data_IF_043981197766
#
_entry.id   IF_043981197766
#
_cell.length_a   1.000
_cell.length_b   1.000
_cell.length_c   1.000
_cell.angle_alpha   90.00
_cell.angle_beta   90.00
_cell.angle_gamma   90.00
#
_symmetry.space_group_name_H-M   'P 1'
#
loop_
_entity.id
_entity.type
_entity.pdbx_description
1 polymer ?
#
# COMPACT_ATOMS: atom_id res chain seq x y z
N UNK A 1 19.64 -7.40 -18.52
CA UNK A 1 19.85 -6.56 -17.19
C UNK A 1 20.29 -5.36 -17.39
N UNK A 2 19.71 -4.33 -16.66
CA UNK A 2 19.89 -3.02 -16.80
C UNK A 2 21.37 -2.38 -15.91
N UNK A 3 22.08 -1.66 -16.72
CA UNK A 3 23.14 -1.32 -15.86
C UNK A 3 22.93 0.04 -15.55
N UNK A 4 23.33 0.04 -14.05
CA UNK A 4 22.81 1.97 -13.09
C UNK A 4 23.97 2.92 -13.04
N UNK A 5 23.87 3.74 -13.29
CA UNK A 5 24.99 4.75 -13.67
C UNK A 5 26.57 4.51 -13.07
N UNK A 6 26.48 4.71 -11.69
CA UNK A 6 27.81 4.25 -11.13
C UNK A 6 28.43 3.18 -11.65
N UNK A 7 28.12 1.76 -12.55
CA UNK A 7 28.25 0.86 -13.16
C UNK A 7 28.99 1.09 -14.30
N UNK A 8 28.17 2.23 -15.16
CA UNK A 8 28.67 2.71 -16.27
C UNK A 8 29.87 3.41 -16.03
N UNK A 9 29.66 4.08 -15.14
CA UNK A 9 31.02 4.87 -14.54
C UNK A 9 32.19 4.07 -14.20
N UNK A 10 31.84 2.93 -13.59
CA UNK A 10 32.82 1.59 -13.17
C UNK A 10 33.54 1.34 -14.28
N UNK A 11 32.46 1.09 -15.54
CA UNK A 11 33.10 0.61 -17.10
C UNK A 11 33.80 1.37 -17.60
N UNK A 12 33.81 3.00 -17.90
CA UNK A 12 34.76 3.69 -18.03
C UNK A 12 36.06 3.75 -17.72
N UNK A 13 35.81 3.70 -16.59
CA UNK A 13 37.65 3.97 -15.52
C UNK A 13 37.88 3.29 -16.00
N UNK A 14 37.48 2.00 -15.37
CA UNK A 14 38.56 0.25 -15.13
C UNK A 14 38.77 0.12 -17.38
N UNK A 15 37.84 0.53 -18.20
CA UNK A 15 38.23 0.50 -19.43
C UNK A 15 39.05 1.37 -19.83
N UNK A 16 39.45 2.83 -19.41
CA UNK A 16 40.37 3.48 -19.57
C UNK A 16 41.88 2.77 -19.07
N UNK A 17 41.80 2.26 -18.25
CA UNK A 17 42.86 1.87 -17.30
C UNK A 17 43.37 0.21 -17.86
N UNK A 18 42.59 -0.16 -18.97
CA UNK A 18 43.26 -1.02 -20.16
C UNK A 18 42.81 -2.58 -19.45
N UNK A 19 41.63 -2.24 -18.16
CA UNK A 19 40.94 -3.59 -17.80
C UNK A 19 40.90 -4.22 -18.53
N UNK A 20 40.68 -5.70 -18.88
CA UNK A 20 40.36 -6.94 -19.23
C UNK A 20 38.49 -7.00 -18.93
N UNK A 21 37.61 -7.15 -20.12
CA UNK A 21 36.60 -7.36 -20.30
C UNK A 21 36.17 -8.62 -18.90
N UNK A 22 36.26 -9.78 -18.54
CA UNK A 22 36.53 -10.82 -17.22
C UNK A 22 36.72 -9.85 -15.78
N UNK A 23 37.63 -8.40 -15.96
CA UNK A 23 38.08 -7.89 -14.87
C UNK A 23 36.97 -7.33 -14.41
N UNK A 24 36.67 -6.31 -14.99
CA UNK A 24 35.65 -5.19 -14.90
C UNK A 24 34.30 -5.85 -14.93
N UNK A 25 33.86 -7.04 -15.26
CA UNK A 25 32.69 -7.65 -14.59
C UNK A 25 32.99 -8.27 -13.49
N UNK A 26 34.08 -8.85 -13.17
CA UNK A 26 33.96 -9.23 -11.55
C UNK A 26 33.91 -7.67 -10.45
N UNK A 27 34.62 -6.62 -11.20
CA UNK A 27 34.47 -5.30 -9.95
C UNK A 27 33.07 -5.09 -9.80
N UNK A 28 32.11 -5.24 -10.41
CA UNK A 28 30.37 -4.52 -10.96
C UNK A 28 29.77 -6.02 -10.77
N UNK A 29 30.54 -6.76 -10.37
CA UNK A 29 29.52 -8.32 -10.37
C UNK A 29 28.71 -8.62 -11.28
N UNK A 30 29.05 -8.60 -12.53
CA UNK A 30 28.26 -8.56 -14.07
C UNK A 30 28.76 -9.94 -14.82
N UNK A 31 27.99 -10.07 -15.82
CA UNK A 31 28.40 -11.27 -16.80
C UNK A 31 29.86 -10.28 -17.91
N UNK A 32 30.76 -11.08 -18.00
CA UNK A 32 31.66 -10.43 -19.42
C UNK A 32 30.71 -10.05 -20.18
N UNK A 33 29.75 -11.09 -20.49
CA UNK A 33 28.64 -10.86 -22.07
C UNK A 33 27.99 -9.53 -21.80
N UNK A 34 27.59 -8.73 -20.58
CA UNK A 34 26.84 -7.54 -20.25
C UNK A 34 27.72 -6.63 -20.54
N UNK A 35 29.29 -6.85 -20.37
CA UNK A 35 30.10 -5.70 -20.30
C UNK A 35 30.26 -5.29 -21.93
N UNK A 36 30.51 -6.46 -22.64
CA UNK A 36 30.93 -6.24 -24.38
C UNK A 36 29.70 -5.81 -25.02
N UNK A 37 28.41 -6.14 -24.34
CA UNK A 37 27.66 -5.40 -25.40
C UNK A 37 27.37 -4.40 -24.92
N UNK A 38 27.45 -3.94 -23.85
CA UNK A 38 27.40 -2.30 -23.32
C UNK A 38 28.59 -1.69 -24.02
N UNK A 39 29.97 -2.21 -23.80
CA UNK A 39 30.66 -1.36 -25.33
C UNK A 39 30.46 -1.09 -26.22
N UNK A 40 30.04 -2.16 -26.51
CA UNK A 40 29.73 -2.10 -28.00
C UNK A 40 28.87 -1.41 -28.50
N UNK A 41 27.53 -1.02 -28.21
CA UNK A 41 26.46 -0.21 -27.85
C UNK A 41 26.64 0.80 -27.76
N UNK A 42 27.70 1.32 -27.01
CA UNK A 42 27.88 2.74 -26.69
C UNK A 42 29.14 3.30 -27.26
N UNK A 43 29.47 3.37 -28.25
CA UNK A 43 30.77 3.12 -28.78
C UNK A 43 30.92 4.36 -29.49
N UNK A 44 31.67 5.50 -29.51
CA UNK A 44 31.60 6.72 -30.48
C UNK A 44 31.93 6.19 -31.56
N UNK A 45 32.35 7.07 -32.71
CA UNK A 45 32.93 7.34 -33.85
C UNK A 45 34.23 7.22 -33.65
N UNK A 46 35.05 7.33 -32.87
CA UNK A 46 36.29 7.37 -32.40
C UNK A 46 36.69 5.87 -31.57
N UNK A 47 35.56 5.49 -31.57
CA UNK A 47 36.00 4.35 -30.65
C UNK A 47 36.08 4.08 -28.82
N UNK A 48 35.56 5.40 -28.57
CA UNK A 48 35.71 5.59 -27.02
C UNK A 48 34.42 5.45 -26.60
N UNK A 49 34.39 5.16 -25.18
CA UNK A 49 33.34 5.07 -24.58
C UNK A 49 32.90 5.55 -23.36
N UNK A 50 31.65 6.63 -23.30
CA UNK A 50 31.32 7.46 -22.18
C UNK A 50 30.47 6.88 -21.31
N UNK A 51 30.22 6.97 -20.22
CA UNK A 51 28.99 6.23 -19.56
C UNK A 51 28.01 7.41 -19.17
N UNK A 52 28.36 8.74 -19.74
CA UNK A 52 27.02 9.56 -19.67
C UNK A 52 26.53 9.83 -21.21
N UNK A 53 27.10 9.18 -21.79
CA UNK A 53 26.32 9.21 -23.56
C UNK A 53 25.77 7.80 -23.70
N UNK A 54 26.27 6.40 -22.72
CA UNK A 54 25.48 5.49 -22.70
C UNK A 54 24.28 5.69 -22.18
N UNK A 55 23.97 6.17 -20.82
CA UNK A 55 23.06 6.33 -19.98
C UNK A 55 22.13 7.41 -20.91
N UNK A 56 22.10 8.52 -21.51
CA UNK A 56 21.08 9.35 -22.18
C UNK A 56 20.85 8.43 -23.67
N UNK A 57 21.82 7.76 -24.28
CA UNK A 57 21.35 6.76 -25.17
C UNK A 57 19.95 5.79 -24.69
N UNK A 58 20.74 5.14 -23.32
CA UNK A 58 19.41 4.09 -22.48
C UNK A 58 18.36 4.68 -22.74
N UNK A 59 18.25 5.85 -22.01
CA UNK A 59 17.03 6.14 -21.84
C UNK A 59 16.10 7.09 -23.20
N UNK A 60 16.92 7.30 -24.03
CA UNK A 60 16.06 7.81 -25.38
C UNK A 60 15.35 5.95 -25.97
N UNK A 61 16.13 5.52 -25.51
CA UNK A 61 15.54 3.86 -26.08
C UNK A 61 14.71 3.76 -24.96
N UNK A 62 14.73 3.59 -24.15
CA UNK A 62 13.50 3.49 -23.29
C UNK A 62 12.17 4.40 -23.73
N UNK A 63 12.26 5.69 -23.96
CA UNK A 63 11.20 6.96 -24.07
C UNK A 63 10.34 5.94 -25.44
N UNK A 64 10.80 5.61 -26.60
CA UNK A 64 10.49 5.07 -27.53
C UNK A 64 9.91 3.65 -27.32
N UNK A 65 10.29 2.76 -27.00
CA UNK A 65 10.08 1.68 -26.06
C UNK A 65 8.83 1.87 -25.44
N UNK A 66 8.33 2.94 -24.66
CA UNK A 66 7.06 3.02 -23.92
C UNK A 66 5.75 3.06 -24.85
N UNK A 67 4.64 2.46 -24.37
CA UNK A 67 3.28 2.35 -25.19
C UNK A 67 2.92 3.44 -25.01
N UNK A 68 2.63 4.37 -26.40
CA UNK A 68 2.06 5.63 -26.13
C UNK A 68 0.79 5.67 -25.70
N UNK A 69 0.39 6.38 -25.15
CA UNK A 69 -1.24 6.80 -24.42
C UNK A 69 -1.75 6.53 -25.48
N UNK A 70 -2.89 5.71 -25.31
CA UNK A 70 -4.20 5.75 -26.38
C UNK A 70 -5.23 7.25 -26.07
N UNK A 71 -5.59 7.52 -24.80
CA UNK A 71 -6.22 8.12 -24.41
C UNK A 71 -5.45 9.17 -23.86
N UNK A 72 -4.80 10.38 -24.38
CA UNK A 72 -4.34 11.98 -23.93
C UNK A 72 -5.29 12.41 -24.04
N UNK A 73 -5.52 13.64 -22.93
CA UNK A 73 -6.63 14.79 -22.79
C UNK A 73 -6.19 15.91 -23.83
N UNK A 74 -7.37 16.35 -23.88
CA UNK A 74 -7.68 17.01 -25.58
C UNK A 74 -7.43 16.19 -26.93
N UNK A 75 -7.06 15.10 -26.87
CA UNK A 75 -7.24 14.28 -27.90
C UNK A 75 -8.76 14.23 -28.68
N UNK A 76 -8.70 13.80 -29.96
CA UNK A 76 -10.11 13.76 -30.65
C UNK A 76 -10.48 12.06 -29.97
N UNK A 77 -9.64 11.33 -29.25
CA UNK A 77 -9.76 10.02 -28.69
C UNK A 77 -10.42 10.30 -27.55
N UNK A 78 -10.59 10.60 -26.47
CA UNK A 78 -10.43 11.32 -25.23
C UNK A 78 -11.91 12.14 -24.86
N UNK A 79 -12.18 13.08 -25.89
CA UNK A 79 -13.40 13.56 -25.94
C UNK A 79 -14.13 12.94 -26.63
N UNK A 80 -13.87 12.28 -27.35
CA UNK A 80 -15.18 10.99 -27.56
C UNK A 80 -15.53 10.30 -26.88
N UNK A 81 -14.40 9.53 -25.64
CA UNK A 81 -14.25 9.02 -24.74
C UNK A 81 -15.38 9.65 -23.55
N UNK A 82 -15.11 10.79 -23.13
CA UNK A 82 -15.82 11.35 -22.24
C UNK A 82 -17.22 12.08 -22.93
N UNK A 83 -17.27 12.25 -23.88
CA UNK A 83 -18.67 12.71 -24.40
C UNK A 83 -19.57 11.13 -24.42
N UNK A 84 -19.30 9.65 -24.57
CA UNK A 84 -19.83 8.98 -23.91
C UNK A 84 -20.22 8.80 -22.92
N UNK A 85 -18.98 8.84 -22.16
CA UNK A 85 -19.11 8.88 -20.50
C UNK A 85 -20.24 9.77 -20.30
N UNK A 86 -20.26 10.89 -20.90
CA UNK A 86 -21.40 11.76 -20.03
C UNK A 86 -22.89 11.52 -20.42
N UNK A 87 -23.07 10.77 -21.76
CA UNK A 87 -24.29 10.15 -22.14
C UNK A 87 -24.49 8.62 -21.41
N UNK A 88 -23.75 8.56 -20.26
CA UNK A 88 -23.84 7.27 -18.74
C UNK A 88 -23.91 6.04 -20.16
N UNK A 89 -22.76 5.93 -20.71
CA UNK A 89 -22.23 4.73 -21.34
C UNK A 89 -21.58 3.93 -20.43
N UNK A 90 -21.38 2.70 -20.31
CA UNK A 90 -20.53 2.13 -18.94
C UNK A 90 -18.81 2.15 -19.92
N UNK A 91 -17.71 2.23 -19.30
CA UNK A 91 -16.46 1.63 -20.50
C UNK A 91 -16.60 1.08 -21.17
N UNK A 92 -17.12 -0.25 -20.88
CA UNK A 92 -17.75 -1.73 -21.50
C UNK A 92 -18.34 -1.56 -22.67
N UNK A 93 -19.56 -0.48 -22.71
CA UNK A 93 -20.43 -0.38 -23.79
C UNK A 93 -19.09 0.75 -24.87
N UNK A 94 -18.95 1.72 -24.55
CA UNK A 94 -17.76 2.61 -24.58
C UNK A 94 -16.44 1.82 -25.37
N UNK A 95 -16.13 0.79 -25.29
CA UNK A 95 -15.26 -0.15 -25.66
C UNK A 95 -16.10 -0.59 -27.12
N UNK A 96 -17.32 -1.59 -26.53
CA UNK A 96 -17.84 -1.94 -27.63
C UNK A 96 -18.47 -0.79 -28.94
N UNK A 97 -18.60 -0.31 -28.85
CA UNK A 97 -19.41 0.63 -29.59
C UNK A 97 -18.27 1.45 -30.76
N UNK A 98 -17.17 1.73 -29.97
CA UNK A 98 -15.64 2.26 -30.49
C UNK A 98 -14.91 0.93 -31.59
N UNK A 99 -15.44 -0.21 -30.87
CA UNK A 99 -15.31 -1.43 -32.08
C UNK A 99 -16.22 -1.37 -33.40
N UNK A 100 -17.55 -1.10 -32.96
CA UNK A 100 -18.19 -1.10 -34.33
C UNK A 100 -18.16 0.19 -35.01
N UNK A 101 -17.42 1.05 -34.48
CA UNK A 101 -17.75 2.13 -35.34
C UNK A 101 -16.19 2.20 -36.57
N UNK A 102 -16.79 2.14 -37.87
CA UNK A 102 -15.39 2.43 -38.64
C UNK A 102 -14.94 3.81 -38.91
N UNK A 103 -14.19 4.30 -38.21
CA UNK A 103 -13.57 5.79 -37.78
C UNK A 103 -12.23 5.95 -38.87
N UNK A 104 -12.10 6.15 -39.83
CA UNK A 104 -10.70 6.09 -40.63
C UNK A 104 -9.73 6.55 -39.75
N UNK A 105 -9.90 7.72 -38.94
CA UNK A 105 -9.16 8.51 -38.50
C UNK A 105 -8.45 7.75 -36.94
N UNK A 106 -8.86 6.40 -37.01
CA UNK A 106 -8.98 5.61 -35.36
C UNK A 106 -8.65 3.89 -35.59
N UNK A 107 -8.26 4.09 -36.91
CA UNK A 107 -8.45 2.26 -37.40
C UNK A 107 -7.54 1.26 -36.47
N UNK A 108 -6.39 1.79 -36.04
CA UNK A 108 -5.31 1.45 -35.20
C UNK A 108 -5.73 1.62 -33.61
N UNK A 109 -7.12 2.07 -33.15
CA UNK A 109 -7.10 2.28 -31.67
C UNK A 109 -8.37 1.62 -31.22
N UNK A 110 -8.08 -0.03 -30.94
CA UNK A 110 -8.44 -0.94 -30.05
C UNK A 110 -8.36 0.07 -28.60
N UNK A 111 -9.43 0.48 -27.84
CA UNK A 111 -9.41 0.94 -26.44
C UNK A 111 -10.52 -0.28 -25.86
N UNK A 112 -10.00 -1.20 -24.77
CA UNK A 112 -10.58 -1.55 -24.22
C UNK A 112 -10.90 -0.90 -23.08
N UNK A 113 -11.99 -1.52 -22.44
CA UNK A 113 -12.54 -0.88 -20.44
C UNK A 113 -11.49 -0.53 -19.75
N UNK A 114 -10.38 -1.31 -19.74
CA UNK A 114 -9.27 -1.28 -18.70
C UNK A 114 -8.32 0.28 -19.46
N UNK A 115 -8.73 0.63 -20.69
CA UNK A 115 -7.66 1.72 -20.80
C UNK A 115 -8.53 3.10 -20.61
N UNK A 116 -9.63 2.89 -20.87
CA UNK A 116 -10.91 3.96 -20.58
C UNK A 116 -10.91 4.06 -18.97
N UNK A 117 -10.69 3.12 -17.91
CA UNK A 117 -10.97 2.90 -16.95
C UNK A 117 -9.30 3.87 -15.82
N UNK A 118 -7.84 3.38 -16.70
CA UNK A 118 -6.51 4.04 -16.07
C UNK A 118 -6.88 5.31 -16.90
N UNK A 119 -7.19 5.66 -17.84
CA UNK A 119 -7.10 7.16 -18.37
C UNK A 119 -8.10 8.00 -17.14
N UNK A 120 -9.02 7.91 -17.25
CA UNK A 120 -10.08 8.33 -15.98
C UNK A 120 -9.22 8.32 -14.82
N UNK A 121 -8.36 7.19 -13.87
CA UNK A 121 -7.85 7.40 -12.67
C UNK A 121 -6.80 7.77 -12.61
N UNK A 122 -5.67 8.26 -13.82
CA UNK A 122 -4.43 8.91 -14.34
C UNK A 122 -4.96 10.05 -14.19
N UNK A 123 -5.68 11.11 -14.49
CA UNK A 123 -5.94 12.43 -14.71
C UNK A 123 -5.88 13.08 -12.95
N UNK A 124 -5.13 14.23 -12.94
CA UNK A 124 -4.86 15.11 -12.30
C UNK A 124 -6.42 15.19 -11.33
N UNK A 125 -6.16 15.00 -10.11
CA UNK A 125 -7.01 15.48 -9.00
C UNK A 125 -7.54 17.13 -9.68
N UNK A 126 -8.91 16.99 -9.70
CA UNK A 126 -9.44 18.40 -10.53
C UNK A 126 -11.21 18.05 -11.18
N UNK A 127 -11.82 18.94 -11.60
CA UNK A 127 -12.74 18.73 -11.85
C UNK A 127 -13.55 17.81 -12.94
N UNK A 128 -12.81 17.99 -13.98
CA UNK A 128 -12.50 17.12 -15.25
C UNK A 128 -12.81 15.79 -14.38
N UNK A 129 -12.07 15.04 -13.58
CA UNK A 129 -11.76 13.62 -13.12
C UNK A 129 -13.10 13.68 -12.01
N UNK A 130 -13.46 14.92 -11.26
CA UNK A 130 -14.76 13.89 -10.74
C UNK A 130 -16.24 14.65 -11.65
N UNK A 131 -16.13 14.62 -12.76
CA UNK A 131 -17.14 14.49 -13.33
C UNK A 131 -17.28 13.55 -14.06
N UNK A 132 -16.22 13.07 -14.72
CA UNK A 132 -15.80 11.64 -15.39
C UNK A 132 -15.85 10.43 -14.61
N UNK A 133 -16.14 10.18 -13.37
CA UNK A 133 -16.34 9.58 -12.24
C UNK A 133 -17.35 9.11 -11.60
N UNK A 134 -18.07 10.53 -11.77
CA UNK A 134 -19.48 10.40 -11.38
C UNK A 134 -20.48 10.00 -12.69
N UNK A 135 -19.97 9.90 -13.68
CA UNK A 135 -20.55 9.49 -14.61
C UNK A 135 -20.70 7.61 -14.95
N UNK A 136 -19.80 7.16 -13.89
CA UNK A 136 -19.50 5.79 -13.83
C UNK A 136 -20.38 5.06 -13.00
N UNK A 137 -20.32 3.78 -13.59
CA UNK A 137 -21.94 3.43 -12.86
C UNK A 137 -22.06 3.22 -11.29
N UNK A 138 -20.56 3.42 -10.65
CA UNK A 138 -20.16 3.26 -9.34
C UNK A 138 -19.80 3.98 -8.21
N UNK A 139 -19.49 5.45 -9.16
CA UNK A 139 -19.23 6.56 -9.08
C UNK A 139 -18.15 6.58 -8.09
N UNK A 140 -16.93 5.38 -7.66
CA UNK A 140 -15.53 5.62 -7.05
C UNK A 140 -14.66 6.65 -7.58
N UNK A 141 -14.20 7.19 -6.44
CA UNK A 141 -13.31 8.15 -6.04
C UNK A 141 -12.20 7.31 -6.44
N UNK A 142 -11.91 6.00 -6.34
CA UNK A 142 -10.66 5.17 -6.06
C UNK A 142 -10.80 4.00 -6.91
N UNK A 143 -10.41 3.43 -7.37
CA UNK A 143 -10.22 2.46 -8.05
C UNK A 143 -10.60 0.96 -7.81
N UNK A 144 -10.82 0.20 -7.70
CA UNK A 144 -11.30 -0.99 -7.36
C UNK A 144 -9.51 -1.73 -7.32
N UNK A 145 -8.79 -2.08 -6.77
CA UNK A 145 -7.51 -3.10 -6.81
C UNK A 145 -7.70 -4.49 -8.01
N UNK A 146 -7.05 -4.66 -8.90
CA UNK A 146 -7.11 -5.90 -9.78
C UNK A 146 -6.94 -7.28 -8.88
N UNK A 147 -6.18 -7.06 -8.39
CA UNK A 147 -5.93 -8.55 -7.53
C UNK A 147 -7.11 -8.08 -6.36
N UNK A 148 -8.07 -8.58 -6.14
CA UNK A 148 -8.96 -9.40 -5.03
C UNK A 148 -7.87 -10.00 -4.32
N UNK A 149 -7.52 -9.87 -3.65
CA UNK A 149 -6.41 -10.63 -2.81
C UNK A 149 -7.61 -10.58 -1.63
N UNK A 150 -7.28 -12.20 -0.94
CA UNK A 150 -7.84 -12.28 0.18
C UNK A 150 -7.16 -11.33 0.74
N UNK A 151 -7.73 -10.45 2.05
CA UNK A 151 -6.55 -10.07 2.86
C UNK A 151 -5.42 -10.52 3.25
N UNK A 152 -4.47 -10.17 2.57
CA UNK A 152 -3.19 -10.68 3.14
C UNK A 152 -2.63 -10.14 4.10
N UNK A 153 -3.68 -9.31 5.03
CA UNK A 153 -3.34 -9.49 6.53
C UNK A 153 -3.98 -10.51 7.42
N UNK A 154 -2.61 -10.96 7.81
CA UNK A 154 -3.54 -12.66 8.69
C UNK A 154 -4.44 -12.07 9.48
N UNK A 155 -5.26 -12.72 9.80
CA UNK A 155 -6.46 -12.48 10.95
C UNK A 155 -5.33 -12.79 12.00
N UNK A 156 -6.12 -12.20 13.24
CA UNK A 156 -5.73 -12.47 14.40
C UNK A 156 -6.29 -13.95 15.14
N UNK A 157 -5.41 -14.96 15.34
CA UNK A 157 -5.57 -16.28 15.52
C UNK A 157 -6.44 -15.86 16.63
N UNK A 158 -6.89 -17.31 16.75
CA UNK A 158 -7.97 -17.50 18.25
C UNK A 158 -8.85 -16.09 18.77
N UNK A 159 -9.01 -15.75 17.80
CA UNK A 159 -9.91 -14.24 18.72
C UNK A 159 -10.83 -14.58 19.29
N UNK A 160 -11.33 -14.11 20.53
CA UNK A 160 -12.66 -14.49 20.85
C UNK A 160 -13.44 -13.24 20.77
N UNK A 161 -14.70 -13.41 20.14
CA UNK A 161 -16.07 -12.27 20.15
C UNK A 161 -16.06 -11.55 21.12
N UNK A 162 -16.72 -10.10 21.04
CA UNK A 162 -16.97 -9.74 21.81
C UNK A 162 -18.44 -10.08 22.53
N UNK A 163 -19.45 -11.36 21.90
CA UNK A 163 -20.40 -11.55 21.90
C UNK A 163 -20.71 -12.94 22.72
N UNK A 164 -19.30 -13.47 22.91
CA UNK A 164 -19.02 -14.18 23.75
C UNK A 164 -18.85 -13.72 25.74
N UNK A 165 -18.84 -12.25 25.76
CA UNK A 165 -18.47 -11.59 26.54
C UNK A 165 -19.32 -11.84 27.87
N UNK A 166 -19.30 -12.15 29.34
CA UNK A 166 -20.43 -11.88 30.19
C UNK A 166 -21.10 -10.77 30.53
N UNK A 167 -22.41 -10.99 30.67
CA UNK A 167 -23.64 -10.00 30.40
C UNK A 167 -22.95 -8.70 31.52
N UNK A 168 -22.36 -8.83 32.48
CA UNK A 168 -22.02 -8.43 34.07
C UNK A 168 -20.83 -6.80 33.23
N UNK A 169 -20.11 -7.41 32.44
CA UNK A 169 -19.13 -6.44 31.76
C UNK A 169 -19.78 -5.02 30.56
N UNK A 170 -20.84 -5.03 30.48
CA UNK A 170 -21.49 -4.58 29.62
C UNK A 170 -22.32 -3.97 30.86
N UNK A 171 -23.23 -3.64 31.94
CA UNK A 171 -23.42 -2.81 33.01
C UNK A 171 -22.53 -1.80 33.96
N UNK A 172 -21.36 -1.78 33.48
CA UNK A 172 -20.33 -0.97 34.06
C UNK A 172 -20.34 -0.89 35.51
N UNK A 173 -20.67 -1.96 36.05
CA UNK A 173 -21.24 -2.32 37.95
C UNK A 173 -19.69 -2.50 38.99
N UNK A 174 -18.88 -3.62 38.12
CA UNK A 174 -17.89 -3.52 38.63
C UNK A 174 -16.33 -2.97 38.07
N UNK A 175 -15.63 -2.54 38.70
CA UNK A 175 -14.37 -2.18 38.31
C UNK A 175 -13.23 -3.75 37.52
N UNK A 176 -12.42 -3.02 36.93
CA UNK A 176 -11.03 -4.03 36.13
C UNK A 176 -11.97 -4.78 35.41
N UNK A 177 -12.77 -4.22 34.03
CA UNK A 177 -12.69 -3.96 33.08
C UNK A 177 -12.46 -2.87 31.58
N UNK A 178 -11.37 -3.10 31.17
CA UNK A 178 -10.75 -2.14 30.27
C UNK A 178 -11.33 -2.19 29.22
N UNK A 179 -11.14 -1.06 28.65
CA UNK A 179 -11.24 -0.90 26.97
C UNK A 179 -9.74 -0.28 26.66
N UNK A 180 -9.16 -0.75 25.57
CA UNK A 180 -7.82 -0.67 24.81
C UNK A 180 -7.62 -0.28 23.60
N UNK A 181 -6.91 0.70 23.27
CA UNK A 181 -6.53 1.55 21.98
C UNK A 181 -5.02 1.43 22.10
N UNK A 182 -5.00 1.18 20.48
CA UNK A 182 -3.37 2.22 20.24
C UNK A 182 -3.21 3.34 19.27
N UNK A 183 -2.60 4.55 20.39
CA UNK A 183 -2.15 5.56 19.40
C UNK A 183 -0.77 5.58 18.55
N UNK A 184 -1.41 6.03 17.35
CA UNK A 184 0.09 5.81 16.57
C UNK A 184 0.77 7.16 16.38
N UNK A 185 2.15 7.19 16.59
CA UNK A 185 2.43 8.54 16.35
C UNK A 185 3.14 8.54 15.07
N UNK A 186 3.91 9.89 14.48
CA UNK A 186 3.73 10.25 13.15
C UNK A 186 5.08 9.13 12.62
N UNK A 187 4.69 8.59 11.46
CA UNK A 187 5.72 7.41 10.39
C UNK A 187 5.22 5.95 11.69
N UNK A 188 5.04 5.83 12.57
CA UNK A 188 5.20 4.83 13.63
C UNK A 188 6.03 4.30 14.30
N UNK A 189 6.78 5.70 14.68
CA UNK A 189 8.04 5.78 14.81
C UNK A 189 7.81 5.84 16.64
N UNK A 190 6.58 5.77 17.02
CA UNK A 190 6.01 5.52 18.47
C UNK A 190 4.47 5.60 18.80
N UNK A 191 4.54 4.94 19.58
CA UNK A 191 2.87 4.28 19.70
C UNK A 191 2.72 4.25 21.53
N UNK A 192 1.46 4.37 21.89
CA UNK A 192 1.00 4.65 23.44
C UNK A 192 -0.61 4.12 23.17
N UNK A 193 -0.59 2.84 23.86
CA UNK A 193 -1.30 1.88 23.92
C UNK A 193 -2.12 2.86 25.53
N UNK A 194 -3.62 2.80 25.41
CA UNK A 194 -4.57 3.29 26.05
C UNK A 194 -5.51 2.11 26.71
N UNK A 195 -5.32 2.10 28.49
CA UNK A 195 -6.26 1.34 29.08
C UNK A 195 -7.08 2.15 29.53
N UNK A 196 -8.71 2.21 29.78
CA UNK A 196 -9.95 3.32 30.11
C UNK A 196 -10.12 1.92 31.08
N UNK A 197 -10.64 1.91 32.41
CA UNK A 197 -12.03 1.06 33.27
C UNK A 197 -13.09 1.64 32.76
N UNK A 198 -13.92 0.52 32.33
CA UNK A 198 -15.06 1.04 32.42
C UNK A 198 -16.27 1.57 33.58
N UNK A 199 -15.87 0.95 34.23
CA UNK A 199 -16.30 1.91 35.55
C UNK A 199 -16.06 3.04 35.99
N UNK A 200 -14.55 3.31 36.57
CA UNK A 200 -14.14 4.79 36.86
C UNK A 200 -13.69 5.57 35.70
N UNK A 201 -13.75 5.57 34.24
CA UNK A 201 -12.60 5.89 33.71
C UNK A 201 -11.80 6.23 33.79
N UNK A 202 -10.87 5.77 34.79
CA UNK A 202 -9.20 5.44 35.21
C UNK A 202 -8.74 5.06 34.27
N UNK A 203 -7.97 6.28 33.75
CA UNK A 203 -6.88 5.84 31.53
C UNK A 203 -5.77 5.83 32.17
N UNK A 204 -4.85 4.63 31.88
CA UNK A 204 -3.62 4.47 31.94
C UNK A 204 -2.89 4.28 30.37
N UNK A 205 -1.89 5.39 30.50
CA UNK A 205 -1.03 5.28 29.20
C UNK A 205 0.45 4.66 29.27
N UNK A 206 0.16 3.34 28.34
CA UNK A 206 1.11 2.38 28.01
C UNK A 206 2.06 3.05 26.58
N UNK A 207 3.51 3.23 27.24
CA UNK A 207 4.68 3.65 26.03
C UNK A 207 5.03 2.60 25.71
N UNK A 208 5.30 2.52 24.37
CA UNK A 208 5.75 1.23 23.22
C UNK A 208 6.91 1.79 22.53
N UNK A 209 7.86 1.40 21.98
CA UNK A 209 8.84 1.67 21.29
C UNK A 209 8.45 1.80 19.34
N UNK A 210 7.79 0.54 19.32
CA UNK A 210 6.77 0.90 17.71
C UNK A 210 5.28 0.27 18.26
N UNK A 211 4.79 -0.41 17.16
CA UNK A 211 3.77 -0.80 16.89
C UNK A 211 3.61 -2.01 16.60
N UNK A 212 4.09 -2.61 16.88
CA UNK A 212 4.28 -4.35 16.64
C UNK A 212 3.52 -4.85 17.98
N UNK A 213 3.45 -6.39 17.49
CA UNK A 213 2.22 -7.48 18.27
C UNK A 213 3.24 -7.54 19.36
N UNK A 214 4.75 -7.62 19.17
CA UNK A 214 5.87 -7.94 20.50
C UNK A 214 5.31 -6.58 21.58
N UNK A 215 5.72 -5.82 21.80
CA UNK A 215 5.67 -4.57 21.66
C UNK A 215 4.34 -4.12 22.62
N UNK A 216 3.29 -4.45 22.08
CA UNK A 216 1.82 -4.15 22.55
C UNK A 216 1.90 -5.79 23.53
N UNK A 217 2.29 -6.91 23.65
CA UNK A 217 2.38 -7.60 24.33
C UNK A 217 2.86 -7.23 25.63
N UNK A 218 4.12 -7.26 25.43
CA UNK A 218 4.95 -6.51 26.78
C UNK A 218 4.28 -5.40 27.30
N UNK A 219 3.95 -4.21 26.98
CA UNK A 219 3.59 -2.91 27.22
C UNK A 219 2.36 -2.96 27.85
N UNK A 220 1.16 -4.23 27.30
CA UNK A 220 0.09 -4.53 27.97
C UNK A 220 0.26 -5.21 29.09
N UNK A 221 1.06 -5.91 29.36
CA UNK A 221 1.26 -7.38 30.22
C UNK A 221 1.73 -7.00 31.22
N UNK A 222 3.27 -5.40 31.14
CA UNK A 222 3.75 -4.82 32.08
C UNK A 222 2.55 -4.17 33.21
N UNK A 223 1.98 -3.01 32.07
CA UNK A 223 1.08 -2.33 32.40
C UNK A 223 -0.11 -2.94 33.67
N UNK A 224 -0.80 -4.14 32.88
CA UNK A 224 -1.68 -5.10 33.55
C UNK A 224 -1.17 -6.13 34.85
N UNK A 225 -0.01 -6.12 35.13
CA UNK A 225 0.49 -6.67 36.00
C UNK A 225 1.40 -5.89 36.89
N UNK A 226 0.86 -4.78 36.93
CA UNK A 226 0.91 -3.61 37.68
C UNK A 226 -0.14 -3.08 38.60
N UNK A 227 -1.26 -3.73 38.17
CA UNK A 227 -2.01 -3.48 38.68
C UNK A 227 -2.64 -4.61 39.84
N UNK A 228 -3.27 -4.29 41.02
CA UNK A 228 -3.95 -5.34 41.79
C UNK A 228 -4.98 -6.59 40.94
N UNK A 229 -4.92 -8.13 41.68
CA UNK A 229 -5.66 -8.72 41.10
C UNK A 229 -6.77 -8.86 40.55
N UNK A 230 -7.71 -8.13 41.37
CA UNK A 230 -9.17 -7.75 41.25
C UNK A 230 -9.35 -6.81 40.27
N UNK A 231 -8.55 -6.17 39.57
CA UNK A 231 -8.90 -5.21 38.70
C UNK A 231 -7.97 -5.94 37.09
N UNK A 232 -8.04 -7.16 37.21
CA UNK A 232 -7.24 -7.57 35.92
C UNK A 232 -8.38 -8.94 35.47
N UNK A 233 -9.91 -8.28 35.10
CA UNK A 233 -10.86 -9.03 34.83
C UNK A 233 -10.83 -9.19 33.44
N UNK A 234 -11.15 -8.44 32.41
CA UNK A 234 -11.37 -8.09 30.94
C UNK A 234 -11.13 -6.93 30.54
N UNK A 235 -10.37 -7.08 29.07
CA UNK A 235 -10.26 -5.83 28.31
C UNK A 235 -11.07 -6.55 26.70
N UNK A 236 -11.29 -5.33 26.44
CA UNK A 236 -12.15 -5.48 25.33
C UNK A 236 -10.97 -4.41 24.00
N UNK A 237 -10.36 -5.24 22.93
CA UNK A 237 -10.46 -4.14 22.15
C UNK A 237 -10.90 -4.29 19.91
N UNK A 238 -10.55 -3.79 19.45
CA UNK A 238 -10.46 -4.14 18.58
C UNK A 238 -9.59 -4.75 17.54
N UNK A 239 -9.86 -5.17 16.11
CA UNK A 239 -9.15 -5.85 15.52
C UNK A 239 -7.99 -5.11 14.99
N UNK A 240 -7.00 -4.58 15.94
CA UNK A 240 -6.03 -4.42 15.52
C UNK A 240 -4.64 -5.45 15.39
N UNK A 241 -3.46 -5.02 15.04
CA UNK A 241 -2.53 -6.49 14.53
C UNK A 241 -1.95 -6.22 15.86
N UNK A 242 -1.45 -4.97 16.58
CA UNK A 242 -1.20 -5.17 17.68
C UNK A 242 -1.13 -6.46 18.57
N UNK A 243 -2.66 -6.83 18.09
CA UNK A 243 -3.04 -7.71 19.68
C UNK A 243 -3.20 -8.96 18.61
N UNK A 244 -1.99 -9.15 17.65
CA UNK A 244 -2.27 -10.75 17.15
C UNK A 244 -1.82 -11.55 18.45
N UNK A 245 -0.93 -11.19 19.27
CA UNK A 245 -0.54 -11.71 20.53
C UNK A 245 -1.38 -12.02 22.00
N UNK A 246 -2.55 -11.45 21.39
CA UNK A 246 -3.39 -11.53 23.03
C UNK A 246 -3.23 -12.47 23.55
N UNK A 247 -3.44 -13.45 23.00
CA UNK A 247 -3.02 -15.09 24.19
C UNK A 247 -2.59 -15.13 25.03
N UNK A 248 -0.92 -14.50 24.77
CA UNK A 248 -0.20 -14.41 25.67
C UNK A 248 -0.62 -13.46 26.62
N UNK A 249 -0.69 -12.20 26.29
CA UNK A 249 -1.35 -11.10 27.02
C UNK A 249 -2.05 -11.98 28.30
N UNK A 250 -3.34 -12.78 27.73
CA UNK A 250 -4.27 -13.78 28.94
C UNK A 250 -3.58 -14.28 29.40
N UNK A 251 -2.21 -15.13 29.15
CA UNK A 251 -1.63 -16.46 29.98
C UNK A 251 -0.43 -15.38 31.19
N UNK A 252 -0.15 -14.59 30.33
CA UNK A 252 0.48 -14.02 31.50
C UNK A 252 -0.02 -12.82 32.60
N UNK A 253 -0.99 -12.50 32.40
CA UNK A 253 -1.74 -11.41 33.27
C UNK A 253 -3.40 -11.85 33.78
N UNK A 254 -3.75 -13.33 32.87
CA UNK A 254 -5.09 -13.52 33.85
C UNK A 254 -6.54 -12.59 32.69
N UNK A 255 -5.79 -12.01 32.31
CA UNK A 255 -7.45 -11.00 31.92
C UNK A 255 -7.41 -11.39 30.70
N UNK A 256 -8.96 -11.81 30.67
CA UNK A 256 -9.53 -11.84 29.32
C UNK A 256 -10.33 -11.46 28.57
N UNK A 257 -9.84 -11.40 27.03
CA UNK A 257 -9.42 -10.27 25.64
C UNK A 257 -10.72 -10.91 24.66
N UNK A 258 -11.38 -9.59 24.42
CA UNK A 258 -13.35 -9.57 23.89
C UNK A 258 -12.19 -8.87 22.65
N UNK A 259 -12.82 -8.96 21.18
CA UNK A 259 -12.44 -8.32 20.49
C UNK A 259 -14.01 -7.78 19.39
N UNK A 260 -13.69 -6.77 19.56
CA UNK A 260 -14.70 -5.92 18.49
C UNK A 260 -15.15 -6.40 17.12
N UNK A 261 -16.19 -6.54 17.03
CA UNK A 261 -16.95 -6.73 15.22
C UNK A 261 -16.01 -5.79 14.40
N UNK A 262 -15.89 -6.26 12.85
CA UNK A 262 -15.28 -5.39 12.00
C UNK A 262 -16.51 -4.05 12.14
N UNK A 263 -15.78 -3.04 12.24
CA UNK A 263 -16.34 -1.36 11.95
C UNK A 263 -17.18 -1.26 12.56
N UNK A 264 -16.93 -1.84 13.72
CA UNK A 264 -18.06 -1.41 14.93
C UNK A 264 -17.54 -0.57 16.23
N UNK A 265 -17.00 0.37 15.93
CA UNK A 265 -16.37 1.23 16.88
C UNK A 265 -17.05 1.59 18.40
N UNK A 266 -18.62 2.08 18.07
CA UNK A 266 -19.25 2.17 19.26
C UNK A 266 -19.52 0.98 20.17
N UNK A 267 -18.96 -0.33 20.32
CA UNK A 267 -18.61 -1.18 20.91
C UNK A 267 -17.58 -0.85 22.13
N UNK A 268 -16.79 -0.03 22.02
CA UNK A 268 -15.79 0.21 23.24
C UNK A 268 -15.93 2.19 23.01
N UNK A 269 -17.16 2.16 23.56
CA UNK A 269 -17.61 3.96 23.39
C UNK A 269 -16.99 4.53 24.84
N UNK A 270 -15.98 3.64 25.72
CA UNK A 270 -15.30 4.68 26.66
C UNK A 270 -14.24 5.28 26.10
N UNK A 271 -13.18 4.77 24.49
CA UNK A 271 -12.34 5.15 24.34
C UNK A 271 -12.60 6.29 23.06
N UNK A 272 -13.81 6.64 22.46
CA UNK A 272 -14.02 7.42 21.27
C UNK A 272 -15.34 8.08 22.22
N UNK A 273 -14.86 9.04 23.58
CA UNK A 273 -15.55 9.86 24.09
C UNK A 273 -14.26 10.87 24.54
#
# INVERSE_FOLDING_TARGET
>A
TELSVEERATIQISHAQGFSLRRIACLINRSPSTISRELRRNRDVCGGYSAHAAQQQMQARRQVCRPKRKLLRGGERFELVAHMLRERLSPEQIAGKLRSMNIPSLRDAYVCRETIYNAIYALPVGELRKELIICLRQSKTTRRPRSGGVDRRGQIPEMVSIHVRPPEIEDRLMPGHWEGDLIKGKANASCVGTLVERTSGYLMLVKMNDATATSAMEGFSAALNGMPLAMRKSMTYDQGREMARHAEITQQTGVAIYFCDPHSPWQRGSNEN
#
